data_IF_756554152992
#
_entry.id   IF_756554152992
#
_cell.length_a   1.000
_cell.length_b   1.000
_cell.length_c   1.000
_cell.angle_alpha   90.00
_cell.angle_beta   90.00
_cell.angle_gamma   90.00
#
_symmetry.space_group_name_H-M   'P 1'
#
loop_
_entity.id
_entity.type
_entity.pdbx_description
1 polymer ?
#
# COMPACT_ATOMS: atom_id res chain seq x y z
N UNK A 1 28.06 16.52 11.44
CA UNK A 1 27.55 15.42 11.93
C UNK A 1 26.55 14.78 11.37
N UNK A 2 26.48 14.41 10.40
CA UNK A 2 25.11 13.60 10.05
C UNK A 2 24.25 12.47 10.64
N UNK A 3 23.25 12.66 11.46
CA UNK A 3 22.73 11.56 12.32
C UNK A 3 21.83 10.94 11.80
N UNK A 4 21.67 9.97 10.71
CA UNK A 4 20.68 9.29 9.71
C UNK A 4 20.31 8.22 10.79
N UNK A 5 18.99 8.35 11.30
CA UNK A 5 17.63 7.27 11.92
C UNK A 5 17.11 6.48 10.88
N UNK A 6 17.13 5.16 10.35
CA UNK A 6 16.83 4.06 9.39
C UNK A 6 15.97 3.03 10.29
N UNK A 7 14.23 3.66 9.46
CA UNK A 7 13.42 2.06 9.90
C UNK A 7 13.37 0.88 9.14
N UNK A 8 13.89 0.20 9.08
CA UNK A 8 13.74 -1.24 7.85
C UNK A 8 12.54 -1.98 8.28
N UNK A 9 11.52 -2.53 7.61
CA UNK A 9 10.08 -3.02 7.84
C UNK A 9 10.00 -4.49 7.15
N UNK A 10 9.85 -5.48 7.70
CA UNK A 10 10.39 -6.61 6.81
C UNK A 10 8.87 -6.86 6.36
N UNK A 11 8.66 -7.25 4.70
CA UNK A 11 7.18 -7.63 3.62
C UNK A 11 5.97 -8.02 4.61
N UNK A 12 6.76 -9.16 5.57
CA UNK A 12 5.48 -10.07 6.51
C UNK A 12 4.64 -8.90 7.63
N UNK A 13 5.46 -8.04 8.55
CA UNK A 13 5.51 -6.86 9.17
C UNK A 13 4.67 -5.72 8.69
N UNK A 14 5.29 -4.87 7.62
CA UNK A 14 4.17 -4.49 6.15
C UNK A 14 3.27 -4.65 6.17
N UNK A 15 3.04 -5.88 5.73
CA UNK A 15 1.53 -6.32 5.38
C UNK A 15 0.54 -6.82 6.84
N UNK A 16 1.15 -7.30 7.66
CA UNK A 16 0.38 -7.10 8.78
C UNK A 16 -0.32 -6.04 9.39
N UNK A 17 0.80 -4.90 9.29
CA UNK A 17 0.66 -3.27 10.24
C UNK A 17 -0.96 -2.79 9.45
N UNK A 18 -0.52 -3.21 7.61
CA UNK A 18 -1.80 -2.83 6.74
C UNK A 18 -2.89 -3.18 6.91
N UNK A 19 -3.14 -4.77 7.36
CA UNK A 19 -4.32 -5.62 7.39
C UNK A 19 -5.25 -5.42 8.22
N UNK A 20 -6.80 -4.99 7.60
CA UNK A 20 -7.42 -4.73 8.02
C UNK A 20 -7.81 -2.77 7.79
N UNK A 21 -7.00 -2.35 6.92
CA UNK A 21 -7.20 -0.99 7.17
C UNK A 21 -7.59 -0.91 5.21
N UNK A 22 -9.29 -0.11 5.54
CA UNK A 22 -9.57 -0.25 4.34
C UNK A 22 -8.78 1.20 3.79
N UNK A 23 -8.66 1.40 2.39
CA UNK A 23 -8.64 2.56 1.53
C UNK A 23 -6.91 2.86 1.38
N UNK A 24 -5.92 1.67 1.58
CA UNK A 24 -4.79 1.93 1.39
C UNK A 24 -4.43 1.67 -0.34
N UNK A 25 -4.63 2.70 -1.29
CA UNK A 25 -4.81 2.90 -2.59
C UNK A 25 -3.17 2.56 -2.65
N UNK A 26 -3.28 1.62 -4.23
CA UNK A 26 -1.77 1.45 -4.76
C UNK A 26 -1.57 2.87 -5.45
N UNK A 27 -2.05 3.74 -5.40
CA UNK A 27 -1.63 5.41 -5.22
C UNK A 27 -0.82 6.03 -4.30
N UNK A 28 -1.60 5.79 -3.21
CA UNK A 28 -0.49 6.02 -1.90
C UNK A 28 0.88 5.40 -2.23
N UNK A 29 1.09 4.58 -2.07
CA UNK A 29 2.51 3.65 -2.15
C UNK A 29 3.41 4.12 -3.22
N UNK A 30 2.49 4.73 -4.49
CA UNK A 30 3.19 5.40 -5.55
C UNK A 30 3.76 6.26 -5.17
N UNK A 31 2.68 7.24 -4.32
CA UNK A 31 3.26 8.54 -3.60
C UNK A 31 4.66 8.76 -3.00
N UNK A 32 4.52 7.62 -2.09
CA UNK A 32 5.39 7.33 -0.91
C UNK A 32 6.61 6.81 -1.40
N UNK A 33 7.03 6.23 -2.79
CA UNK A 33 8.08 6.26 -3.62
C UNK A 33 8.40 7.30 -3.99
N UNK A 34 7.82 8.21 -4.95
CA UNK A 34 8.05 9.24 -5.38
C UNK A 34 8.21 10.56 -4.78
N UNK A 35 7.98 11.04 -3.70
CA UNK A 35 7.65 11.93 -2.96
C UNK A 35 8.30 11.50 -1.47
N UNK A 36 9.05 12.39 -1.30
CA UNK A 36 9.59 12.19 0.21
C UNK A 36 9.04 13.27 0.73
N UNK A 37 8.44 12.25 2.06
CA UNK A 37 7.78 13.48 3.32
C UNK A 37 8.82 14.25 4.65
N UNK A 38 8.84 15.07 4.40
CA UNK A 38 9.61 15.75 5.99
C UNK A 38 8.23 16.18 6.13
N UNK A 39 9.01 16.62 7.56
CA UNK A 39 8.05 17.45 8.70
C UNK A 39 7.91 18.59 8.11
N UNK A 40 7.15 19.05 8.50
CA UNK A 40 6.60 20.98 7.86
C UNK A 40 6.88 21.96 9.20
N UNK A 41 6.77 21.16 10.60
CA UNK A 41 6.77 22.03 11.79
C UNK A 41 7.73 21.04 12.64
N UNK A 42 8.01 22.23 14.00
CA UNK A 42 9.00 21.59 14.78
C UNK A 42 8.27 20.37 15.97
N UNK A 43 6.80 20.72 15.98
CA UNK A 43 5.89 20.00 16.62
C UNK A 43 6.06 18.42 16.05
N UNK A 44 5.75 18.49 14.64
CA UNK A 44 5.66 17.05 13.41
C UNK A 44 7.24 16.50 13.61
N UNK A 45 8.70 17.17 13.68
CA UNK A 45 9.79 16.74 13.88
C UNK A 45 9.61 15.83 15.38
N UNK A 46 9.34 16.54 16.71
CA UNK A 46 9.18 15.94 18.11
C UNK A 46 8.61 14.68 17.99
N UNK A 47 7.16 14.82 17.42
CA UNK A 47 6.31 13.54 17.19
C UNK A 47 6.84 12.62 16.44
N UNK A 48 7.57 12.74 15.30
CA UNK A 48 8.37 11.39 14.69
C UNK A 48 9.73 10.74 15.61
N UNK A 49 10.40 11.59 16.27
CA UNK A 49 11.40 11.38 16.80
C UNK A 49 10.62 11.04 17.91
N UNK A 50 9.80 11.00 18.72
CA UNK A 50 9.22 10.15 19.49
C UNK A 50 8.79 8.96 18.97
N UNK A 51 7.99 8.99 17.78
CA UNK A 51 7.86 7.75 17.46
C UNK A 51 8.86 6.85 17.16
N UNK A 52 9.86 7.13 16.97
CA UNK A 52 11.11 6.19 16.46
C UNK A 52 11.76 6.13 17.81
N UNK A 53 11.79 6.71 19.03
CA UNK A 53 12.20 5.88 20.24
C UNK A 53 11.39 4.84 20.91
N UNK A 54 9.90 5.30 20.91
CA UNK A 54 8.53 4.10 21.24
C UNK A 54 9.10 3.17 20.20
N UNK A 55 9.92 2.97 18.83
CA UNK A 55 9.71 1.69 18.19
C UNK A 55 10.95 1.33 18.61
N UNK A 56 12.73 2.21 18.78
CA UNK A 56 13.42 1.64 18.98
C UNK A 56 13.20 0.82 20.65
N UNK A 57 12.42 1.28 21.76
CA UNK A 57 12.32 0.92 23.04
C UNK A 57 11.68 -0.87 22.52
N UNK A 58 10.77 -0.79 22.20
CA UNK A 58 9.76 -1.95 21.59
C UNK A 58 10.70 -3.02 21.05
N UNK A 59 11.47 -2.76 19.99
CA UNK A 59 12.59 -3.56 19.47
C UNK A 59 13.27 -4.34 20.26
N UNK A 60 13.74 -3.49 21.45
CA UNK A 60 14.67 -3.98 22.29
C UNK A 60 14.10 -4.65 23.49
N UNK A 61 12.69 -4.47 23.63
CA UNK A 61 12.39 -4.96 24.57
C UNK A 61 11.98 -6.79 24.81
N UNK A 62 12.04 -7.16 25.84
CA UNK A 62 11.28 -8.32 25.65
C UNK A 62 9.59 -8.92 26.23
N UNK A 63 9.51 -7.81 26.34
CA UNK A 63 7.78 -7.68 26.14
C UNK A 63 6.85 -9.06 25.44
N UNK A 64 6.13 -9.68 26.01
CA UNK A 64 5.29 -10.49 25.52
C UNK A 64 4.68 -9.94 24.21
N UNK A 65 4.06 -9.07 24.36
CA UNK A 65 3.25 -8.79 23.44
C UNK A 65 3.97 -7.27 22.73
N UNK A 66 5.53 -7.67 22.67
CA UNK A 66 6.41 -6.76 21.44
C UNK A 66 6.06 -7.10 19.63
N UNK A 67 5.83 -7.78 19.24
CA UNK A 67 5.28 -8.10 18.07
C UNK A 67 4.14 -7.17 17.26
N UNK A 68 3.48 -7.17 18.79
CA UNK A 68 1.51 -6.82 18.40
C UNK A 68 1.80 -5.29 18.53
N UNK A 69 2.63 -4.51 19.82
CA UNK A 69 3.00 -2.93 19.51
C UNK A 69 3.20 -2.79 17.96
N UNK A 70 4.79 -3.55 18.00
CA UNK A 70 5.15 -2.74 17.13
C UNK A 70 4.39 -2.74 15.63
N UNK A 71 3.80 -3.65 15.42
CA UNK A 71 2.79 -3.76 14.49
C UNK A 71 1.23 -2.70 14.33
N UNK A 72 1.04 -2.49 15.36
CA UNK A 72 0.31 -1.03 15.99
C UNK A 72 0.69 0.29 15.72
N UNK A 73 2.22 0.24 16.44
CA UNK A 73 3.00 1.25 16.32
C UNK A 73 3.60 2.04 14.69
N UNK A 74 3.72 0.91 13.54
CA UNK A 74 3.80 0.94 12.50
C UNK A 74 2.59 1.23 11.63
N UNK A 75 1.45 0.88 12.04
CA UNK A 75 -0.13 1.18 11.27
C UNK A 75 -0.11 2.20 11.70
N UNK A 76 0.26 2.93 13.39
CA UNK A 76 -0.48 4.40 13.48
C UNK A 76 0.34 5.14 12.35
N UNK A 77 1.75 4.82 11.96
CA UNK A 77 2.68 5.78 11.20
C UNK A 77 2.78 5.63 9.95
N UNK A 78 1.79 4.69 9.42
CA UNK A 78 1.21 4.53 8.03
C UNK A 78 -0.41 5.25 7.88
N UNK A 79 -0.89 5.36 8.85
CA UNK A 79 -2.25 6.04 9.11
C UNK A 79 -1.95 7.92 9.26
N UNK A 80 -0.70 8.03 9.92
CA UNK A 80 -0.22 9.16 9.99
C UNK A 80 0.37 10.09 8.41
N UNK A 81 0.90 8.95 7.77
CA UNK A 81 1.44 9.26 6.51
C UNK A 81 0.33 9.57 5.68
N UNK A 82 -0.60 8.49 5.51
CA UNK A 82 -1.49 8.83 4.76
C UNK A 82 -2.62 9.92 4.88
N UNK A 83 -2.72 10.48 5.43
CA UNK A 83 -3.54 11.27 6.05
C UNK A 83 -2.60 12.21 5.76
N UNK A 84 -1.38 12.48 5.89
CA UNK A 84 -0.20 13.49 5.04
C UNK A 84 -0.88 13.88 3.70
N UNK A 85 -0.74 12.31 3.12
CA UNK A 85 -0.66 12.24 1.42
C UNK A 85 -2.22 12.98 1.11
N UNK A 86 -3.46 12.75 1.98
CA UNK A 86 -4.87 12.79 1.37
C UNK A 86 -4.99 14.36 1.73
N UNK A 87 -4.14 15.10 2.39
CA UNK A 87 -4.04 16.35 2.68
C UNK A 87 -3.01 17.21 1.71
N UNK A 88 -1.85 16.84 1.34
CA UNK A 88 -1.12 17.36 0.43
C UNK A 88 -2.11 17.04 -1.10
N UNK A 89 -2.23 15.69 -1.37
CA UNK A 89 -3.22 15.71 -2.89
C UNK A 89 -4.22 16.53 -2.57
N UNK A 90 -5.43 16.58 -1.60
CA UNK A 90 -6.31 17.82 -1.74
C UNK A 90 -5.48 19.47 -1.79
N UNK A 91 -4.07 19.60 -1.55
CA UNK A 91 -3.58 20.91 -2.65
C UNK A 91 -2.77 20.58 -3.54
N UNK A 92 -2.75 19.17 -3.63
CA UNK A 92 -1.97 19.65 -5.56
C UNK A 92 -2.54 19.77 -6.36
N UNK A 93 -3.85 20.84 -6.83
CA UNK A 93 -4.71 20.53 -8.41
C UNK A 93 -3.69 21.36 -8.69
N UNK A 94 -2.58 22.17 -8.03
CA UNK A 94 -1.52 23.02 -9.25
C UNK A 94 -0.35 22.41 -9.58
N UNK A 95 0.01 21.31 -9.25
CA UNK A 95 1.49 20.70 -9.18
C UNK A 95 0.68 19.57 -10.75
N UNK A 96 1.22 20.21 -11.79
CA UNK A 96 1.64 19.66 -12.95
C UNK A 96 2.01 18.26 -13.27
N UNK A 97 1.59 17.16 -13.02
CA UNK A 97 2.16 15.74 -12.93
C UNK A 97 2.75 15.45 -14.64
N UNK A 98 3.84 14.87 -14.60
CA UNK A 98 4.08 14.31 -16.09
C UNK A 98 3.42 13.51 -16.85
N UNK A 99 3.04 13.69 -17.88
CA UNK A 99 2.47 12.44 -18.42
C UNK A 99 2.73 11.02 -18.42
N UNK A 100 3.55 10.38 -17.75
CA UNK A 100 3.85 9.31 -17.12
C UNK A 100 3.04 9.03 -15.88
N UNK A 101 2.93 10.38 -14.44
CA UNK A 101 2.79 10.26 -13.87
C UNK A 101 1.17 9.59 -14.08
N UNK A 102 0.69 11.33 -14.51
CA UNK A 102 -0.85 11.12 -15.10
C UNK A 102 -1.04 9.72 -15.41
N UNK A 103 -0.87 9.19 -16.53
CA UNK A 103 -0.81 7.64 -16.39
C UNK A 103 -0.64 6.65 -15.42
N UNK A 104 -0.25 6.62 -14.42
CA UNK A 104 0.17 5.70 -13.70
C UNK A 104 -1.20 6.19 -12.55
N UNK A 105 -1.47 7.22 -12.39
CA UNK A 105 -2.25 7.65 -11.57
C UNK A 105 -3.85 6.81 -12.07
N UNK A 106 -3.96 7.34 -13.41
CA UNK A 106 -5.30 6.50 -13.84
C UNK A 106 -5.04 4.94 -13.71
N UNK A 107 -3.96 4.28 -13.99
CA UNK A 107 -3.84 2.89 -14.14
C UNK A 107 -4.01 2.61 -12.33
N UNK A 108 -3.42 2.99 -11.51
CA UNK A 108 -3.72 2.64 -9.87
C UNK A 108 -5.32 2.99 -9.70
N UNK A 109 -5.88 4.41 -10.47
CA UNK A 109 -7.15 4.39 -9.86
C UNK A 109 -8.17 3.12 -10.74
N UNK A 110 -7.75 2.61 -11.64
CA UNK A 110 -8.66 1.66 -12.52
C UNK A 110 -8.20 0.46 -11.65
N UNK A 111 -6.90 0.11 -11.06
CA UNK A 111 -6.54 -1.10 -10.27
C UNK A 111 -7.67 -1.49 -9.05
N UNK A 112 -8.55 -0.25 -8.33
CA UNK A 112 -8.75 0.12 -7.34
C UNK A 112 -10.65 -0.02 -7.40
N UNK A 113 -11.15 0.21 -9.06
CA UNK A 113 -12.39 -0.15 -9.40
C UNK A 113 -12.61 -1.40 -9.83
N UNK A 114 -11.60 -1.95 -10.67
CA UNK A 114 -11.79 -3.28 -11.38
C UNK A 114 -10.83 -4.41 -11.21
N UNK A 115 -10.25 -4.70 -9.90
CA UNK A 115 -9.62 -5.74 -9.44
C UNK A 115 -10.21 -7.15 -8.83
N UNK A 116 -11.60 -7.38 -8.80
CA UNK A 116 -12.08 -8.33 -8.21
C UNK A 116 -12.08 -8.62 -9.56
N UNK A 117 -12.60 -8.05 -10.95
CA UNK A 117 -13.15 -8.69 -11.96
C UNK A 117 -11.67 -9.07 -12.78
N UNK A 118 -11.05 -8.13 -12.85
CA UNK A 118 -10.01 -8.15 -14.10
C UNK A 118 -8.76 -8.10 -13.50
N UNK A 119 -7.59 -9.42 -13.57
CA UNK A 119 -6.49 -9.48 -13.22
C UNK A 119 -4.96 -8.79 -14.53
N UNK A 120 -5.93 -8.92 -15.69
CA UNK A 120 -5.03 -8.91 -16.93
C UNK A 120 -4.74 -7.74 -17.11
N UNK A 121 -3.41 -7.12 -17.08
CA UNK A 121 -2.60 -5.75 -17.90
C UNK A 121 -3.14 -5.37 -19.15
N UNK A 122 -3.48 -6.52 -20.13
CA UNK A 122 -4.13 -5.92 -21.15
C UNK A 122 -5.39 -5.24 -21.01
N UNK A 123 -6.48 -5.76 -19.90
CA UNK A 123 -7.80 -4.86 -20.01
C UNK A 123 -7.76 -3.26 -19.07
N UNK A 124 -6.55 -3.45 -18.09
CA UNK A 124 -6.25 -1.30 -18.10
C UNK A 124 -6.09 -0.82 -19.28
N UNK A 125 -4.89 -1.46 -19.50
CA UNK A 125 -3.77 -0.88 -21.24
C UNK A 125 -5.34 -0.10 -21.66
N UNK A 126 -6.08 -0.99 -22.44
CA UNK A 126 -7.01 -0.69 -23.31
C UNK A 126 -7.90 0.20 -22.64
N UNK A 127 -8.51 0.16 -21.16
CA UNK A 127 -8.97 1.10 -20.61
C UNK A 127 -8.36 2.22 -20.70
N UNK A 128 -6.79 2.14 -21.11
CA UNK A 128 -6.52 3.85 -21.38
C UNK A 128 -5.74 4.25 -22.81
N UNK A 129 -6.42 3.18 -23.88
CA UNK A 129 -6.39 3.74 -24.81
C UNK A 129 -4.32 3.60 -25.32
N UNK A 130 -3.98 2.27 -24.62
CA UNK A 130 -2.15 1.75 -24.94
C UNK A 130 -2.11 0.89 -24.97
N UNK A 131 -1.02 0.30 -25.43
CA UNK A 131 -0.95 -1.02 -25.28
C UNK A 131 -0.39 -1.21 -24.00
N UNK A 132 0.06 -2.91 -23.68
CA UNK A 132 -0.06 -3.41 -22.65
C UNK A 132 1.67 -3.31 -22.25
N UNK A 133 2.11 -3.36 -23.05
CA UNK A 133 4.13 -3.13 -23.42
C UNK A 133 4.18 -1.75 -23.34
N UNK A 134 3.92 -0.58 -23.35
CA UNK A 134 3.93 0.80 -23.14
C UNK A 134 3.35 1.10 -21.19
N UNK A 135 2.01 0.38 -21.56
CA UNK A 135 1.59 0.66 -19.86
C UNK A 135 2.58 0.06 -18.59
N UNK A 136 3.24 -1.42 -19.14
CA UNK A 136 3.81 -2.07 -18.52
C UNK A 136 5.60 -0.99 -18.19
N UNK A 137 5.93 -0.69 -19.57
CA UNK A 137 7.10 0.07 -19.44
C UNK A 137 6.74 1.67 -18.47
N UNK A 138 6.11 2.32 -18.52
CA UNK A 138 5.61 3.32 -17.91
C UNK A 138 5.66 2.95 -16.02
N UNK A 139 4.72 2.33 -15.89
CA UNK A 139 4.49 2.15 -14.33
C UNK A 139 5.50 1.47 -13.88
N UNK A 140 6.91 0.63 -14.64
CA UNK A 140 7.98 0.38 -14.14
C UNK A 140 9.00 1.34 -14.11
N UNK A 141 8.86 1.88 -15.01
CA UNK A 141 9.90 3.39 -14.85
C UNK A 141 9.12 4.41 -13.65
N UNK A 142 8.17 4.47 -13.75
CA UNK A 142 7.68 6.13 -12.43
C UNK A 142 7.42 5.09 -11.03
N UNK A 143 7.04 3.68 -11.51
CA UNK A 143 6.63 3.17 -9.84
C UNK A 143 8.09 1.69 -9.25
N UNK A 144 9.11 1.71 -10.44
CA UNK A 144 9.61 0.66 -9.80
C UNK A 144 9.47 -0.76 -9.93
N UNK A 145 8.13 -0.78 -10.16
CA UNK A 145 7.67 -2.79 -10.17
C UNK A 145 6.71 -2.43 -11.34
N UNK A 146 6.71 -3.88 -12.39
CA UNK A 146 5.90 -4.03 -13.41
C UNK A 146 3.98 -3.51 -13.02
N UNK A 147 3.66 -3.75 -13.95
CA UNK A 147 1.79 -3.44 -13.70
C UNK A 147 1.07 -4.54 -13.37
N UNK A 148 1.87 -5.54 -14.20
CA UNK A 148 1.37 -7.22 -13.15
C UNK A 148 1.31 -6.94 -11.49
N UNK A 149 2.82 -7.03 -11.34
CA UNK A 149 3.79 -6.68 -9.97
C UNK A 149 2.50 -6.04 -9.20
N UNK A 150 2.24 -4.54 -9.60
CA UNK A 150 1.25 -3.70 -8.82
C UNK A 150 -0.22 -4.68 -8.52
N UNK A 151 -0.83 -4.81 -9.97
CA UNK A 151 -2.02 -5.53 -9.63
C UNK A 151 -2.29 -6.93 -8.84
N UNK A 152 -0.98 -7.86 -8.95
CA UNK A 152 -1.28 -9.54 -7.98
C UNK A 152 -1.11 -8.17 -6.31
N UNK A 153 -0.25 -7.54 -6.14
CA UNK A 153 0.03 -6.65 -5.10
C UNK A 153 -1.05 -6.11 -4.44
N UNK A 154 -1.89 -5.59 -5.04
CA UNK A 154 -2.92 -5.17 -4.92
C UNK A 154 -4.59 -6.25 -4.15
N UNK A 155 -4.39 -6.99 -4.78
CA UNK A 155 -5.22 -8.59 -5.04
C UNK A 155 -4.75 -9.09 -3.52
N UNK A 156 -3.55 -9.14 -3.85
CA UNK A 156 -2.93 -10.09 -2.34
C UNK A 156 -3.36 -8.79 -0.69
N UNK A 157 -2.81 -8.01 -1.13
CA UNK A 157 -3.59 -7.01 -0.08
C UNK A 157 -5.14 -6.67 0.60
N UNK A 158 -5.97 -6.84 -0.41
CA UNK A 158 -6.99 -7.19 -0.44
C UNK A 158 -7.69 -8.09 0.54
N UNK A 159 -7.16 -9.52 -0.43
CA UNK A 159 -7.50 -10.69 -0.12
C UNK A 159 -7.46 -10.99 1.39
N UNK A 160 -6.35 -10.80 2.19
CA UNK A 160 -5.94 -10.37 3.65
C UNK A 160 -6.61 -9.27 4.02
N UNK A 161 -6.92 -8.43 3.88
CA UNK A 161 -7.83 -7.41 4.42
C UNK A 161 -9.57 -8.64 4.62
N UNK A 162 -9.93 -8.58 3.69
CA UNK A 162 -10.98 -9.30 3.86
C UNK A 162 -10.86 -10.84 4.81
N UNK A 163 -9.79 -11.41 4.89
CA UNK A 163 -9.51 -12.87 5.64
C UNK A 163 -9.06 -12.37 6.90
N UNK A 164 -8.77 -11.39 7.36
CA UNK A 164 -8.54 -10.49 8.67
C UNK A 164 -10.33 -10.20 9.52
N UNK A 165 -11.22 -9.29 8.40
CA UNK A 165 -12.34 -9.20 8.56
C UNK A 165 -12.99 -10.25 8.99
N UNK A 166 -12.69 -11.07 7.92
CA UNK A 166 -13.80 -12.81 8.43
C UNK A 166 -13.59 -13.03 9.46
N UNK A 167 -12.52 -13.79 9.99
CA UNK A 167 -12.59 -13.66 11.26
C UNK A 167 -12.92 -13.27 12.64
N UNK A 168 -13.92 -12.68 12.32
CA UNK A 168 -14.58 -11.84 13.41
C UNK A 168 -16.40 -11.98 13.12
N UNK A 169 -16.68 -12.52 11.71
CA UNK A 169 -17.82 -13.16 10.98
C UNK A 169 -18.17 -13.76 10.42
N UNK A 170 -17.66 -15.39 10.89
CA UNK A 170 -18.01 -16.16 10.11
C UNK A 170 -18.96 -16.79 9.73
N UNK A 171 -19.94 -16.40 9.84
CA UNK A 171 -21.59 -16.89 9.87
C UNK A 171 -22.26 -15.85 8.48
N UNK A 172 -21.58 -14.68 8.46
CA UNK A 172 -22.23 -14.20 6.67
C UNK A 172 -21.26 -14.24 5.74
N UNK A 173 -20.19 -14.79 5.41
CA UNK A 173 -19.65 -14.82 4.28
C UNK A 173 -19.83 -16.28 3.56
N UNK A 174 -20.61 -15.80 2.38
CA UNK A 174 -20.63 -16.54 1.14
C UNK A 174 -19.72 -17.25 0.63
N UNK A 175 -19.92 -18.60 1.59
CA UNK A 175 -18.42 -20.04 0.67
C UNK A 175 -18.00 -19.73 -0.89
N UNK A 176 -19.13 -19.12 -1.73
CA UNK A 176 -18.87 -19.03 -3.32
C UNK A 176 -17.43 -17.94 -2.86
N UNK A 177 -18.22 -16.86 -1.94
CA UNK A 177 -16.55 -15.75 -2.39
C UNK A 177 -14.98 -15.86 -1.86
N UNK A 178 -15.35 -16.98 -0.76
CA UNK A 178 -13.97 -17.55 -0.30
C UNK A 178 -13.55 -18.79 -0.94
N UNK A 179 -13.82 -19.47 -2.12
CA UNK A 179 -13.75 -20.20 -2.88
C UNK A 179 -13.27 -19.59 -4.10
N UNK A 180 -13.91 -18.84 -4.01
CA UNK A 180 -13.34 -18.00 -5.56
C UNK A 180 -11.55 -17.35 -5.05
N UNK A 181 -11.96 -16.79 -4.17
CA UNK A 181 -10.67 -15.93 -3.71
C UNK A 181 -9.66 -17.29 -3.34
N UNK A 182 -10.06 -18.20 -2.17
CA UNK A 182 -8.37 -19.18 -2.25
C UNK A 182 -8.25 -19.58 -3.78
N UNK A 183 -9.46 -20.03 -4.76
CA UNK A 183 -9.03 -20.72 -6.05
C UNK A 183 -7.68 -19.78 -6.58
N UNK A 184 -8.17 -18.59 -6.69
CA UNK A 184 -7.34 -17.18 -7.74
C UNK A 184 -6.00 -17.24 -6.49
N UNK A 185 -5.79 -17.82 -5.13
CA UNK A 185 -4.63 -17.16 -4.43
C UNK A 185 -3.68 -18.45 -5.20
N UNK A 186 -4.07 -19.82 -5.27
CA UNK A 186 -3.58 -20.33 -5.33
C UNK A 186 -2.76 -20.68 -6.69
N UNK A 187 -3.55 -19.98 -7.83
CA UNK A 187 -3.34 -19.67 -9.55
C UNK A 187 -2.14 -18.57 -9.57
N UNK A 188 -2.33 -17.84 -9.02
CA UNK A 188 -1.42 -16.68 -8.10
C UNK A 188 0.03 -17.03 -8.19
N UNK A 189 0.05 -18.36 -7.04
CA UNK A 189 1.34 -18.99 -6.32
C UNK A 189 2.11 -19.54 -7.28
N UNK A 190 1.34 -20.07 -8.07
CA UNK A 190 1.85 -21.56 -9.26
C UNK A 190 2.66 -21.19 -10.34
N UNK A 191 2.03 -19.61 -10.85
CA UNK A 191 2.54 -19.22 -12.13
C UNK A 191 3.74 -18.33 -11.79
#
# INVERSE_FOLDING_TARGET
>A
DFLTTTLVVSPTMFSDALSGVPRFSPHFFFYMRTHYWYPQTENDTRRLMNFFGMVKDKVTSNDIYRRELIIHLLRYLYLELFNAYEKEASLMTTRKDTRKEELANKFFGLIMKHFKENKDVAFYADKLCITSKYLTMVIKEVSGKSAKDWIVEYIVLEIKALLKNTNMNMERTDRSTIRLTAVSIYRIISD
#
